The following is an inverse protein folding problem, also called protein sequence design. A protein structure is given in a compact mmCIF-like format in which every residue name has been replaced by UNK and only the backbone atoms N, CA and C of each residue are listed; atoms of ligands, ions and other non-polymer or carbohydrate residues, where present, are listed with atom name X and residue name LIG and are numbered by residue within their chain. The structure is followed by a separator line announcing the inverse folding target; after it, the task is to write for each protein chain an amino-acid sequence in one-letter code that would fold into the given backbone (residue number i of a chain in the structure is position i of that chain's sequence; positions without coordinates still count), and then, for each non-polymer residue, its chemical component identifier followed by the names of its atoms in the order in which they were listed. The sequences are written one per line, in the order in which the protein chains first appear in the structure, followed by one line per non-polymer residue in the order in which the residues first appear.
data_IF_525807635310
#
_entry.id   IF_525807635310
#
_cell.length_a   1.000
_cell.length_b   1.000
_cell.length_c   1.000
_cell.angle_alpha   90.00
_cell.angle_beta   90.00
_cell.angle_gamma   90.00
#
_symmetry.space_group_name_H-M   'P 1'
#
loop_
_entity.id
_entity.type
_entity.pdbx_description
1 polymer ?
#
# COMPACT_ATOMS: atom_id res chain seq x y z
N UNK A 1 -8.62 -15.30 19.97
CA UNK A 1 -8.35 -16.64 20.71
C UNK A 1 -7.98 -16.57 22.55
N UNK A 2 -7.90 -17.06 23.10
CA UNK A 2 -7.48 -17.26 24.32
C UNK A 2 -5.94 -16.48 24.80
N UNK A 3 -5.13 -16.83 23.49
CA UNK A 3 -4.03 -15.68 23.82
C UNK A 3 -3.65 -14.32 23.32
N UNK A 4 -5.11 -13.76 22.85
CA UNK A 4 -4.99 -12.76 21.69
C UNK A 4 -4.67 -12.96 20.27
N UNK A 5 -4.27 -13.73 19.52
CA UNK A 5 -4.09 -13.81 18.21
C UNK A 5 -5.74 -13.31 17.42
N UNK A 6 -5.55 -13.24 16.64
CA UNK A 6 -7.05 -12.89 15.76
C UNK A 6 -7.00 -13.31 14.38
N UNK A 7 -7.62 -13.70 13.84
CA UNK A 7 -7.49 -14.38 12.30
C UNK A 7 -9.44 -13.98 12.18
N UNK A 8 -8.86 -12.49 11.24
CA UNK A 8 -9.83 -12.12 10.52
C UNK A 8 -10.25 -12.83 9.17
N UNK A 9 -11.59 -12.38 8.59
CA UNK A 9 -11.60 -13.13 7.09
C UNK A 9 -12.68 -12.01 6.68
N UNK A 10 -12.12 -11.71 5.50
CA UNK A 10 -12.66 -10.87 4.45
C UNK A 10 -14.25 -11.34 3.09
N UNK A 11 -14.22 -10.89 2.54
CA UNK A 11 -15.64 -11.09 1.48
C UNK A 11 -14.99 -12.10 0.74
N UNK A 12 -15.83 -13.18 0.64
CA UNK A 12 -15.94 -14.53 -0.12
C UNK A 12 -14.66 -15.47 0.59
N UNK A 13 -14.24 -15.59 1.77
CA UNK A 13 -13.47 -16.07 2.08
C UNK A 13 -13.86 -17.66 2.46
N UNK A 14 -13.12 -18.29 2.66
CA UNK A 14 -12.96 -19.78 3.39
C UNK A 14 -11.72 -20.39 4.01
N UNK A 15 -12.18 -20.44 5.08
CA UNK A 15 -11.10 -21.20 5.95
C UNK A 15 -11.56 -22.00 6.94
N UNK A 16 -10.27 -22.73 7.55
CA UNK A 16 -10.84 -23.69 7.97
C UNK A 16 -9.69 -23.46 9.71
N UNK A 17 -9.77 -23.32 11.51
CA UNK A 17 -8.83 -23.68 11.91
C UNK A 17 -8.97 -25.20 12.31
N UNK A 18 -7.31 -25.65 11.83
CA UNK A 18 -7.37 -27.12 12.08
C UNK A 18 -7.02 -27.47 13.35
N UNK A 19 -5.74 -26.78 14.03
CA UNK A 19 -5.32 -26.71 15.42
C UNK A 19 -5.68 -25.12 16.14
N UNK A 20 -5.71 -25.82 17.50
CA UNK A 20 -5.13 -24.45 18.11
C UNK A 20 -4.69 -24.66 19.98
N UNK A 21 -3.34 -24.36 20.22
CA UNK A 21 -3.20 -25.02 21.67
C UNK A 21 -2.72 -23.15 22.19
N UNK A 22 -3.11 -23.47 23.42
CA UNK A 22 -2.29 -22.43 24.23
C UNK A 22 -2.00 -22.36 25.75
N UNK A 23 -0.69 -22.40 26.00
CA UNK A 23 -0.55 -22.62 27.53
C UNK A 23 0.23 -21.24 27.84
N UNK A 24 -0.71 -20.50 28.74
CA UNK A 24 -0.13 -19.32 28.99
C UNK A 24 1.47 -19.12 30.50
N UNK A 25 1.29 -20.67 30.66
CA UNK A 25 2.35 -21.34 31.80
C UNK A 25 3.44 -21.15 31.59
N UNK A 26 3.53 -22.21 30.39
CA UNK A 26 4.91 -22.53 29.39
C UNK A 26 5.21 -21.69 28.37
N UNK A 27 4.38 -20.87 27.93
CA UNK A 27 4.86 -19.77 27.06
C UNK A 27 4.08 -20.99 25.46
N UNK A 28 4.17 -22.05 25.85
CA UNK A 28 3.59 -23.09 24.53
C UNK A 28 2.45 -22.89 23.99
N UNK A 29 2.67 -23.15 22.20
CA UNK A 29 1.15 -23.82 22.01
C UNK A 29 1.04 -23.73 20.42
N UNK A 30 0.46 -23.61 19.80
CA UNK A 30 0.76 -23.75 18.50
C UNK A 30 -1.21 -23.36 17.74
N UNK A 31 -0.83 -22.49 16.19
CA UNK A 31 -2.15 -22.08 15.63
C UNK A 31 -1.85 -22.61 14.28
N UNK A 32 -2.77 -23.51 13.42
CA UNK A 32 -2.48 -24.12 12.31
C UNK A 32 -4.36 -23.94 11.71
N UNK A 33 -4.08 -23.06 10.27
CA UNK A 33 -5.16 -22.67 9.83
C UNK A 33 -4.98 -22.88 8.79
N UNK A 34 -6.30 -23.63 7.72
CA UNK A 34 -5.65 -23.58 6.19
C UNK A 34 -6.92 -22.43 5.60
N UNK A 35 -6.60 -21.63 5.15
CA UNK A 35 -7.47 -20.82 3.93
C UNK A 35 -7.26 -20.82 2.49
N UNK A 36 -8.55 -21.37 1.84
CA UNK A 36 -8.81 -21.86 0.18
C UNK A 36 -8.69 -20.81 -0.53
N UNK A 37 -9.39 -19.57 -0.12
CA UNK A 37 -9.63 -18.90 -1.20
C UNK A 37 -10.16 -17.11 -0.37
N UNK A 38 -9.70 -16.26 -0.23
CA UNK A 38 -10.50 -14.60 -0.28
C UNK A 38 -9.23 -13.97 0.35
N UNK A 39 -9.39 -12.75 1.15
CA UNK A 39 -8.97 -12.40 2.01
C UNK A 39 -8.81 -12.73 3.45
N UNK A 40 -7.49 -12.60 3.97
CA UNK A 40 -7.47 -12.61 5.52
C UNK A 40 -6.59 -11.97 6.36
N UNK A 41 -6.38 -11.81 7.33
CA UNK A 41 -5.63 -10.80 8.19
C UNK A 41 -5.48 -11.93 9.29
N UNK A 42 -3.97 -12.02 9.89
CA UNK A 42 -3.51 -12.93 10.92
C UNK A 42 -2.81 -11.96 11.66
N UNK A 43 -3.34 -11.76 12.95
CA UNK A 43 -2.40 -10.81 14.14
C UNK A 43 -1.91 -11.88 15.05
N UNK A 44 -0.86 -11.89 15.64
CA UNK A 44 -0.63 -12.92 16.49
C UNK A 44 -0.41 -12.42 17.88
N UNK A 45 -0.85 -13.01 19.07
CA UNK A 45 -1.44 -12.60 20.46
C UNK A 45 -0.34 -12.93 21.01
N UNK A 46 -0.05 -13.25 22.49
CA UNK A 46 0.95 -13.81 23.43
C UNK A 46 1.50 -14.49 22.90
N UNK A 47 1.20 -16.18 22.02
CA UNK A 47 1.72 -16.72 21.39
C UNK A 47 3.22 -16.29 20.70
N UNK A 48 2.95 -14.65 19.97
CA UNK A 48 3.68 -14.58 19.43
C UNK A 48 4.96 -14.12 19.98
N UNK A 49 4.60 -13.87 21.43
CA UNK A 49 5.24 -12.72 22.10
C UNK A 49 6.05 -13.93 23.25
N UNK A 50 5.80 -15.09 23.37
CA UNK A 50 6.51 -16.03 24.07
C UNK A 50 7.22 -16.87 23.48
N UNK A 51 6.77 -16.93 21.86
CA UNK A 51 7.72 -18.07 21.27
C UNK A 51 8.53 -17.08 20.12
N UNK A 52 8.95 -16.14 20.56
CA UNK A 52 10.53 -15.21 20.00
C UNK A 52 10.92 -16.31 19.46
N UNK A 53 11.59 -16.26 17.89
CA UNK A 53 12.75 -17.08 17.47
C UNK A 53 11.67 -18.48 17.33
N UNK A 54 10.62 -18.84 17.65
CA UNK A 54 10.30 -20.31 16.91
C UNK A 54 9.15 -19.89 15.89
N UNK A 55 8.71 -20.61 15.08
CA UNK A 55 7.41 -20.72 14.05
C UNK A 55 6.25 -21.38 14.98
N UNK A 56 5.11 -20.76 15.64
CA UNK A 56 4.81 -21.06 16.68
C UNK A 56 3.39 -21.24 15.71
N UNK A 57 2.95 -20.33 14.60
CA UNK A 57 1.66 -20.21 14.08
C UNK A 57 1.73 -20.60 12.09
N UNK A 58 1.21 -21.89 11.71
CA UNK A 58 0.99 -22.03 10.59
C UNK A 58 -0.55 -21.78 9.87
N UNK A 59 -0.05 -20.96 8.44
CA UNK A 59 -0.70 -20.68 7.59
C UNK A 59 -0.74 -21.60 6.48
N UNK A 60 -1.96 -22.81 6.19
CA UNK A 60 -1.83 -23.10 4.47
C UNK A 60 -2.67 -22.90 3.40
N UNK A 61 -2.25 -23.00 2.15
CA UNK A 61 -3.20 -22.11 0.88
C UNK A 61 -2.94 -23.13 0.15
N UNK A 62 -3.75 -22.99 -0.79
CA UNK A 62 -3.36 -24.05 -2.15
C UNK A 62 -1.89 -23.26 -2.62
N UNK A 63 -1.51 -22.06 -2.44
CA UNK A 63 -0.11 -22.03 -2.98
C UNK A 63 0.82 -22.17 -2.25
N UNK A 64 0.99 -22.33 -0.92
CA UNK A 64 1.61 -22.55 0.13
C UNK A 64 1.93 -22.31 1.32
N UNK A 65 2.85 -23.12 2.01
CA UNK A 65 2.31 -22.90 3.81
C UNK A 65 3.24 -21.40 4.29
N UNK A 66 2.48 -20.39 4.61
CA UNK A 66 2.83 -19.47 5.57
C UNK A 66 3.30 -19.66 7.12
N UNK A 67 4.17 -19.65 7.49
CA UNK A 67 5.31 -19.88 8.86
C UNK A 67 5.47 -18.93 9.32
N UNK A 68 4.10 -18.45 10.55
CA UNK A 68 4.45 -17.07 11.57
C UNK A 68 5.25 -17.22 12.41
N UNK A 69 5.82 -15.81 12.57
CA UNK A 69 6.87 -15.81 13.77
C UNK A 69 6.65 -14.33 14.70
N UNK A 70 5.46 -14.32 15.28
CA UNK A 70 5.18 -12.95 16.13
C UNK A 70 5.10 -11.60 15.33
N UNK A 71 4.27 -11.50 14.55
CA UNK A 71 3.95 -10.69 12.85
C UNK A 71 2.51 -10.61 13.05
N UNK A 72 2.52 -9.25 12.14
CA UNK A 72 0.69 -9.41 11.36
C UNK A 72 1.13 -9.62 9.49
N UNK A 73 0.13 -10.20 9.68
CA UNK A 73 -0.09 -11.14 8.08
C UNK A 73 -1.19 -10.52 7.38
N UNK A 74 -1.09 -10.13 6.35
CA UNK A 74 -2.63 -9.77 5.43
C UNK A 74 -2.16 -10.28 4.09
N UNK A 75 -3.42 -11.41 3.87
CA UNK A 75 -2.96 -12.15 2.35
C UNK A 75 -4.96 -12.06 1.64
N UNK A 76 -4.34 -12.40 0.70
CA UNK A 76 -5.56 -12.38 -0.36
C UNK A 76 -5.29 -13.25 -1.63
N UNK A 77 -6.20 -14.63 -1.52
CA UNK A 77 -6.09 -15.80 -2.44
C UNK A 77 -7.00 -15.45 -3.37
N UNK A 78 -6.74 -15.00 -4.81
CA UNK A 78 -7.52 -15.06 -5.84
C UNK A 78 -7.53 -16.34 -6.70
N UNK A 79 -8.60 -17.21 -6.34
CA UNK A 79 -8.27 -18.43 -7.19
C UNK A 79 -8.72 -18.21 -8.93
N UNK A 80 -9.65 -16.98 -9.15
CA UNK A 80 -9.68 -16.89 -10.41
C UNK A 80 -8.58 -16.59 -11.34
N UNK A 81 -7.46 -15.52 -10.57
CA UNK A 81 -6.60 -14.98 -11.18
C UNK A 81 -4.59 -16.01 -10.71
N UNK A 82 -5.45 -17.13 -9.99
CA UNK A 82 -4.71 -18.17 -9.31
C UNK A 82 -3.44 -17.55 -8.53
N UNK A 83 -3.32 -16.50 -8.20
CA UNK A 83 -2.21 -15.64 -7.34
C UNK A 83 -2.89 -15.27 -5.57
N UNK A 84 -1.80 -15.74 -5.05
CA UNK A 84 -1.75 -15.10 -3.91
C UNK A 84 -0.76 -13.72 -3.29
N UNK A 85 -1.61 -12.64 -2.82
CA UNK A 85 -0.66 -11.49 -2.44
C UNK A 85 -0.63 -12.06 -1.09
N UNK A 86 0.60 -11.39 -0.33
CA UNK A 86 0.89 -11.53 0.89
C UNK A 86 1.68 -10.30 1.20
N UNK A 87 1.42 -9.96 2.57
CA UNK A 87 1.45 -8.52 3.20
C UNK A 87 1.75 -9.21 4.44
N UNK A 88 3.27 -8.50 4.77
CA UNK A 88 3.73 -8.46 6.05
C UNK A 88 4.16 -7.17 6.88
N UNK A 89 3.10 -6.11 7.39
CA UNK A 89 3.20 -4.82 7.83
C UNK A 89 4.41 -4.97 8.84
N UNK A 90 4.08 -5.72 9.88
CA UNK A 90 5.49 -5.84 10.93
C UNK A 90 6.06 -7.51 10.90
N UNK A 91 7.14 -7.85 12.03
CA UNK A 91 7.36 -9.09 12.40
C UNK A 91 7.82 -9.43 11.33
N UNK A 92 8.39 -10.98 11.50
CA UNK A 92 9.08 -11.69 10.22
C UNK A 92 7.60 -13.09 10.25
N UNK A 93 8.33 -13.91 8.43
CA UNK A 93 7.23 -15.18 8.37
C UNK A 93 8.00 -15.52 7.62
N UNK A 94 7.91 -16.97 7.38
CA UNK A 94 8.59 -17.64 6.35
C UNK A 94 7.28 -18.18 5.43
N UNK A 95 7.82 -18.35 4.34
CA UNK A 95 6.56 -18.62 3.16
C UNK A 95 7.17 -19.83 2.12
N UNK A 96 6.83 -20.67 2.04
CA UNK A 96 7.24 -22.10 1.07
C UNK A 96 6.08 -22.19 0.21
N UNK A 97 6.07 -21.56 -0.99
CA UNK A 97 5.52 -22.42 -1.96
C UNK A 97 5.17 -23.79 -2.45
N UNK A 98 3.84 -24.21 -2.40
CA UNK A 98 3.60 -25.69 -2.58
C UNK A 98 4.52 -26.36 -3.77
N UNK A 99 4.84 -25.52 -4.77
CA UNK A 99 5.69 -26.19 -5.64
C UNK A 99 7.00 -26.13 -5.76
N UNK A 100 7.57 -25.81 -4.67
CA UNK A 100 8.97 -24.66 -4.41
C UNK A 100 9.59 -25.74 -3.20
N UNK A 101 10.58 -25.83 -3.39
CA UNK A 101 11.81 -25.70 -1.94
C UNK A 101 12.26 -24.66 -1.88
N UNK A 102 12.29 -23.64 -2.36
CA UNK A 102 12.55 -22.33 -1.89
C UNK A 102 11.84 -21.37 -0.69
N UNK A 103 11.98 -21.51 0.40
CA UNK A 103 12.16 -20.65 1.75
C UNK A 103 12.16 -19.23 1.61
N UNK A 104 11.12 -18.53 1.29
CA UNK A 104 11.07 -16.73 1.49
C UNK A 104 11.21 -16.53 3.02
N UNK A 105 12.17 -15.62 3.10
CA UNK A 105 11.60 -15.04 4.44
C UNK A 105 11.20 -13.19 3.96
N UNK A 106 10.06 -13.09 4.60
CA UNK A 106 9.25 -11.80 4.62
C UNK A 106 9.18 -10.94 5.88
N UNK A 107 9.01 -9.84 5.50
CA UNK A 107 8.87 -8.94 6.91
C UNK A 107 10.13 -7.91 7.02
N UNK A 108 10.06 -7.37 8.20
CA UNK A 108 11.17 -6.50 8.76
C UNK A 108 12.73 -7.00 8.84
N UNK A 109 12.96 -8.05 8.78
CA UNK A 109 14.72 -8.85 8.59
C UNK A 109 14.37 -9.77 7.06
N UNK A 110 13.23 -8.87 6.80
CA UNK A 110 12.97 -10.17 5.26
C UNK A 110 13.71 -9.68 4.13
N UNK A 111 14.02 -10.39 2.94
CA UNK A 111 13.95 -9.61 1.37
C UNK A 111 12.86 -9.05 0.90
N UNK A 112 11.85 -8.99 1.45
CA UNK A 112 10.65 -8.54 1.37
C UNK A 112 9.27 -7.89 2.06
N UNK A 113 8.21 -7.22 1.89
CA UNK A 113 7.53 -7.06 3.24
C UNK A 113 6.44 -7.39 1.72
N UNK A 114 6.34 -7.41 0.91
CA UNK A 114 5.10 -7.70 -0.01
C UNK A 114 5.33 -8.77 -1.31
N UNK A 115 4.49 -9.78 -1.43
CA UNK A 115 4.63 -10.29 -2.74
C UNK A 115 3.16 -10.91 -3.25
N UNK A 116 3.74 -11.10 -4.71
CA UNK A 116 2.29 -11.85 -5.12
C UNK A 116 3.46 -13.13 -5.91
N UNK A 117 2.22 -14.12 -5.58
CA UNK A 117 3.19 -15.87 -6.04
C UNK A 117 1.70 -16.53 -6.90
N UNK A 118 1.83 -16.87 -7.73
CA UNK A 118 0.99 -17.72 -8.27
C UNK A 118 1.08 -19.09 -7.88
N UNK A 119 0.01 -20.23 -8.15
CA UNK A 119 0.30 -21.38 -7.49
C UNK A 119 1.21 -22.61 -8.22
N UNK A 120 1.80 -21.99 -9.11
CA UNK A 120 3.07 -22.63 -10.13
C UNK A 120 4.64 -22.70 -8.87
N UNK A 121 4.30 -21.41 -8.20
CA UNK A 121 5.63 -21.16 -7.00
C UNK A 121 6.35 -19.94 -7.43
N UNK A 122 5.58 -19.35 -8.80
CA UNK A 122 6.50 -18.22 -8.93
C UNK A 122 6.14 -16.76 -8.04
N UNK A 123 7.34 -16.07 -7.73
CA UNK A 123 7.32 -15.04 -6.80
C UNK A 123 7.65 -13.93 -7.49
N UNK A 124 6.74 -12.76 -7.37
CA UNK A 124 7.23 -11.18 -7.53
C UNK A 124 7.48 -10.61 -6.45
N UNK A 125 8.41 -10.54 -6.20
CA UNK A 125 8.83 -9.34 -4.83
C UNK A 125 7.81 -7.81 -5.54
N UNK A 126 7.14 -7.37 -4.69
CA UNK A 126 7.09 -5.67 -4.60
C UNK A 126 7.54 -4.84 -4.29
N UNK A 127 9.41 -5.28 -4.18
CA UNK A 127 10.13 -3.58 -3.96
C UNK A 127 10.36 -3.10 -4.92
N UNK A 128 9.66 -2.49 -5.81
CA UNK A 128 9.60 -1.56 -7.02
C UNK A 128 8.23 -0.81 -6.83
N UNK A 129 8.57 0.21 -6.55
CA UNK A 129 7.42 1.00 -7.48
C UNK A 129 6.59 0.30 -9.11
N UNK A 130 5.20 -0.01 -8.91
CA UNK A 130 5.01 -0.32 -10.48
C UNK A 130 5.48 0.29 -11.76
N UNK A 131 5.50 -0.21 -12.85
CA UNK A 131 6.72 0.51 -13.96
C UNK A 131 6.10 2.09 -14.13
N UNK A 132 4.97 1.53 -14.42
CA UNK A 132 3.64 3.15 -14.89
C UNK A 132 4.37 4.26 -13.96
N UNK A 133 4.52 4.12 -12.46
CA UNK A 133 4.80 5.16 -11.53
C UNK A 133 6.53 5.31 -11.75
N UNK A 134 7.20 4.59 -11.60
CA UNK A 134 8.41 4.44 -12.29
C UNK A 134 8.74 5.45 -12.93
N UNK A 135 8.15 5.08 -14.40
CA UNK A 135 8.44 5.95 -15.60
C UNK A 135 7.67 6.94 -15.86
N UNK A 136 6.66 7.86 -14.91
CA UNK A 136 5.88 8.75 -14.48
C UNK A 136 6.71 9.68 -13.97
N UNK A 137 7.55 9.64 -12.97
CA UNK A 137 8.88 9.81 -11.90
C UNK A 137 9.65 10.50 -12.76
N UNK A 138 10.44 9.27 -13.80
CA UNK A 138 11.37 9.42 -14.70
C UNK A 138 10.64 10.38 -15.57
N UNK A 139 9.50 10.66 -16.11
CA UNK A 139 8.89 11.65 -16.74
C UNK A 139 8.87 13.33 -16.28
N UNK A 140 8.42 13.28 -15.13
CA UNK A 140 8.39 14.55 -14.20
C UNK A 140 10.19 14.84 -13.47
N UNK A 141 11.21 13.82 -13.53
CA UNK A 141 12.09 14.54 -13.15
C UNK A 141 12.73 15.09 -14.89
N UNK A 142 12.71 13.92 -15.86
CA UNK A 142 12.91 15.08 -16.88
C UNK A 142 12.74 16.69 -17.23
N UNK A 143 11.02 16.44 -17.41
CA UNK A 143 10.68 17.60 -17.23
C UNK A 143 11.34 18.66 -16.26
N UNK A 144 11.32 18.24 -15.42
CA UNK A 144 11.96 19.81 -14.12
C UNK A 144 13.68 19.97 -14.54
N UNK A 145 13.84 19.35 -14.76
CA UNK A 145 16.10 19.21 -15.16
C UNK A 145 15.80 20.09 -16.82
N UNK A 146 14.89 19.89 -17.68
CA UNK A 146 14.58 21.01 -18.95
C UNK A 146 13.97 22.03 -18.69
N UNK A 147 13.32 22.27 -17.99
CA UNK A 147 12.87 23.28 -16.87
C UNK A 147 14.38 24.39 -16.44
N UNK A 148 14.70 23.43 -15.50
CA UNK A 148 16.06 24.41 -15.04
C UNK A 148 17.25 24.56 -15.72
N UNK A 149 17.31 23.78 -17.13
CA UNK A 149 18.48 24.36 -17.77
C UNK A 149 17.86 25.14 -18.76
N UNK A 150 16.38 25.29 -19.26
CA UNK A 150 15.75 26.55 -19.78
C UNK A 150 15.95 27.45 -19.09
N UNK A 151 16.07 27.59 -17.50
CA UNK A 151 16.33 29.03 -16.35
C UNK A 151 17.60 29.37 -16.76
N UNK A 152 18.45 28.57 -17.21
CA UNK A 152 20.10 29.53 -17.53
C UNK A 152 19.76 30.31 -18.63
N UNK A 153 19.01 30.43 -19.69
CA UNK A 153 18.93 30.98 -20.98
C UNK A 153 18.32 32.44 -20.60
N UNK A 154 17.10 32.37 -19.65
CA UNK A 154 16.82 33.39 -19.17
C UNK A 154 16.83 33.57 -18.12
N UNK A 155 17.40 34.92 -17.82
CA UNK A 155 17.59 35.41 -16.26
C UNK A 155 16.11 35.62 -15.86
N UNK A 156 16.35 34.92 -14.29
CA UNK A 156 15.87 35.13 -13.63
C UNK A 156 14.14 35.55 -13.34
N UNK A 157 12.93 34.49 -14.14
CA UNK A 157 11.89 34.90 -13.90
C UNK A 157 11.23 32.95 -13.90
N UNK A 158 10.92 33.18 -12.60
CA UNK A 158 10.28 31.80 -12.33
C UNK A 158 8.83 32.29 -12.86
N UNK A 159 8.49 30.97 -13.77
CA UNK A 159 6.76 31.08 -13.89
C UNK A 159 5.81 30.78 -12.84
N UNK A 160 5.30 31.65 -11.80
CA UNK A 160 4.51 31.40 -10.63
C UNK A 160 3.57 30.13 -11.41
N UNK A 161 3.62 28.99 -11.43
CA UNK A 161 2.67 28.58 -11.89
C UNK A 161 2.32 26.93 -10.59
N UNK A 162 2.08 26.98 -9.32
CA UNK A 162 1.32 26.44 -8.71
C UNK A 162 0.51 27.53 -7.64
N UNK A 163 -0.51 27.77 -7.88
CA UNK A 163 -1.41 28.47 -7.03
C UNK A 163 -2.38 26.75 -6.11
N UNK A 164 -1.64 26.90 -5.32
CA UNK A 164 -2.35 26.39 -4.21
C UNK A 164 -3.58 27.15 -3.85
N UNK A 165 -4.88 26.03 -3.72
CA UNK A 165 -6.06 27.07 -3.14
C UNK A 165 -5.98 26.86 -1.96
N UNK A 166 -5.17 28.11 -1.05
CA UNK A 166 -5.68 28.54 0.41
C UNK A 166 -6.81 29.08 0.15
N UNK A 167 -8.40 28.70 0.10
CA UNK A 167 -9.75 29.07 0.65
C UNK A 167 -9.08 29.63 2.20
N UNK A 168 -9.02 31.07 2.05
CA UNK A 168 -9.23 31.87 3.89
C UNK A 168 -9.30 33.72 3.22
N UNK A 169 -10.60 33.75 3.84
CA UNK A 169 -11.65 35.11 3.30
C UNK A 169 -10.35 36.05 3.51
N UNK A 170 -10.70 37.19 2.98
CA UNK A 170 -11.20 38.07 2.80
C UNK A 170 -10.67 39.36 1.54
N UNK A 171 -12.24 39.87 0.92
CA UNK A 171 -12.10 41.13 0.86
C UNK A 171 -11.84 41.76 -0.59
N UNK A 172 -13.12 42.23 -1.08
CA UNK A 172 -13.37 43.08 -2.45
C UNK A 172 -13.69 42.27 -3.87
N UNK A 173 -15.07 42.28 -3.78
CA UNK A 173 -15.51 41.51 -5.30
C UNK A 173 -15.50 42.77 -6.45
N UNK A 174 -14.77 42.69 -7.28
CA UNK A 174 -15.05 43.02 -8.74
C UNK A 174 -15.61 42.40 -9.59
N UNK A 175 -16.75 43.01 -10.04
CA UNK A 175 -17.74 42.28 -10.85
C UNK A 175 -16.49 41.74 -12.05
N UNK A 176 -16.64 40.40 -12.59
CA UNK A 176 -16.16 39.92 -13.71
C UNK A 176 -17.23 39.75 -14.25
N UNK A 177 -16.72 39.43 -16.04
CA UNK A 177 -17.67 39.42 -16.56
C UNK A 177 -17.13 38.03 -17.88
N UNK A 178 -17.81 37.44 -18.24
CA UNK A 178 -17.69 36.18 -19.11
C UNK A 178 -18.14 36.75 -20.54
N UNK A 179 -17.44 36.82 -21.19
CA UNK A 179 -17.38 36.66 -22.85
C UNK A 179 -17.93 35.12 -23.63
N UNK A 180 -18.20 35.63 -24.66
CA UNK A 180 -18.76 34.18 -25.17
C UNK A 180 -18.01 33.15 -25.78
N UNK A 181 -16.81 33.80 -25.69
CA UNK A 181 -15.66 32.78 -26.28
C UNK A 181 -15.05 32.42 -24.98
N UNK A 182 -15.57 32.42 -23.45
CA UNK A 182 -14.70 31.92 -22.62
C UNK A 182 -13.97 32.58 -21.51
N UNK A 183 -13.41 33.67 -22.45
CA UNK A 183 -12.70 34.67 -21.17
C UNK A 183 -13.31 35.57 -20.58
N UNK A 184 -12.93 35.52 -19.27
CA UNK A 184 -13.20 36.41 -17.90
C UNK A 184 -12.54 37.71 -18.17
N UNK A 185 -13.42 38.58 -18.22
CA UNK A 185 -12.33 39.95 -17.90
C UNK A 185 -13.28 40.83 -17.00
N UNK A 186 -12.58 42.01 -16.58
CA UNK A 186 -12.82 42.75 -15.61
C UNK A 186 -13.85 44.22 -16.18
N UNK A 187 -14.76 44.22 -15.47
CA UNK A 187 -15.97 45.10 -15.78
C UNK A 187 -15.03 46.91 -15.79
N UNK A 188 -15.07 47.33 -17.00
CA UNK A 188 -14.28 48.87 -17.35
C UNK A 188 -15.79 49.12 -16.73
N UNK A 189 -14.99 50.33 -15.60
CA UNK A 189 -15.80 51.47 -15.45
C UNK A 189 -15.30 52.36 -16.60
N UNK A 190 -16.80 52.69 -16.45
CA UNK A 190 -17.64 53.40 -17.59
C UNK A 190 -16.81 55.22 -17.18
N UNK A 191 -16.07 55.72 -18.65
CA UNK A 191 -15.46 56.85 -18.32
C UNK A 191 -16.48 57.89 -18.64
N UNK A 192 -17.06 58.15 -16.73
CA UNK A 192 -17.66 59.94 -17.14
C UNK A 192 -16.74 60.84 -16.42
N UNK A 193 -16.47 61.24 -18.00
CA UNK A 193 -15.76 62.53 -17.50
C UNK A 193 -16.67 63.77 -17.16
N UNK A 194 -16.09 64.80 -16.45
CA UNK A 194 -17.30 65.66 -15.66
C UNK A 194 -17.53 66.92 -17.01
N UNK A 195 -18.64 67.04 -17.12
CA UNK A 195 -19.53 67.50 -17.49
C UNK A 195 -19.57 68.93 -16.41
N UNK A 196 -19.28 70.20 -16.72
CA UNK A 196 -19.48 71.65 -16.23
C UNK A 196 -20.83 71.75 -15.15
#
# INVERSE_FOLDING_TARGET
MNDGTTLTLGRDSDATLDNFEFDATSGAGGFDATVRRGGFEYVSGDLGKFALNRQHSSISTPAGVIGVRGTIIKAIIDMDANTITISVPSGNVSWLPTKSTLRYEMGDDGDFSIIIADQDGNVVPQTELPKSLQDAITELNQAIQEAEENRYIFGDSVPTAIKVYESDDAGGQGDLELDEDGTLRPVSPTDGSPQS
#
